data_IF_233082136559
#
_entry.id   IF_233082136559
#
_cell.length_a   1.000
_cell.length_b   1.000
_cell.length_c   1.000
_cell.angle_alpha   90.00
_cell.angle_beta   90.00
_cell.angle_gamma   90.00
#
_symmetry.space_group_name_H-M   'P 1'
#
loop_
_entity.id
_entity.type
_entity.pdbx_description
1 polymer ?
#
# COMPACT_ATOMS: atom_id res chain seq x y z
N UNK A 1 9.48 21.93 42.16
CA UNK A 1 9.39 23.14 42.99
C UNK A 1 10.51 21.95 43.99
N UNK A 2 12.01 22.16 44.19
CA UNK A 2 12.68 21.93 45.31
C UNK A 2 12.54 22.81 46.72
N UNK A 3 12.36 21.82 47.79
CA UNK A 3 12.25 22.84 49.11
C UNK A 3 14.08 23.50 49.20
N UNK A 4 13.89 24.93 48.88
CA UNK A 4 14.91 25.43 49.16
C UNK A 4 14.90 25.82 50.67
N UNK A 5 15.82 25.21 51.07
CA UNK A 5 16.55 25.55 52.10
C UNK A 5 17.59 26.72 51.94
N UNK A 6 17.14 28.12 51.56
CA UNK A 6 17.98 28.95 50.95
C UNK A 6 17.98 30.00 51.99
N UNK A 7 19.13 30.68 52.18
CA UNK A 7 20.02 31.40 52.80
C UNK A 7 19.19 32.49 52.45
N UNK A 8 18.50 33.46 52.85
CA UNK A 8 16.99 34.04 52.55
C UNK A 8 17.61 35.82 51.94
N UNK A 9 19.06 35.88 51.72
CA UNK A 9 19.82 37.15 51.22
C UNK A 9 20.77 37.13 50.38
N UNK A 10 20.93 35.85 49.46
CA UNK A 10 21.73 35.60 48.26
C UNK A 10 21.12 35.57 46.81
N UNK A 11 21.65 36.40 46.01
CA UNK A 11 21.04 36.10 44.44
C UNK A 11 21.76 34.70 43.89
N UNK A 12 20.85 34.13 43.31
CA UNK A 12 21.35 33.12 42.64
C UNK A 12 22.38 33.45 41.53
N UNK A 13 23.38 32.66 41.39
CA UNK A 13 24.55 32.94 40.24
C UNK A 13 25.91 33.86 41.11
N UNK A 14 25.75 34.31 42.33
CA UNK A 14 26.82 34.99 43.04
C UNK A 14 27.80 34.14 43.29
N UNK A 15 28.83 34.44 43.20
CA UNK A 15 30.55 33.38 43.97
C UNK A 15 29.93 33.28 45.20
N UNK A 16 29.38 34.53 46.36
CA UNK A 16 28.96 33.98 47.01
C UNK A 16 28.06 33.47 47.82
N UNK A 17 26.71 32.85 46.97
CA UNK A 17 26.30 31.95 46.51
C UNK A 17 27.07 30.78 46.66
N UNK A 18 27.40 30.63 46.17
CA UNK A 18 28.70 29.10 45.59
C UNK A 18 29.64 28.66 46.49
N UNK A 19 29.73 29.47 47.12
CA UNK A 19 30.70 29.23 48.68
C UNK A 19 30.01 29.09 49.65
N UNK A 20 28.95 29.83 49.97
CA UNK A 20 27.97 29.43 50.87
C UNK A 20 27.31 28.05 51.11
N UNK A 21 26.86 27.73 49.68
CA UNK A 21 26.66 26.28 49.16
C UNK A 21 27.46 25.08 49.43
N UNK A 22 28.59 25.65 49.04
CA UNK A 22 29.84 24.20 49.40
C UNK A 22 30.36 24.22 51.04
N UNK A 23 30.11 25.23 51.76
CA UNK A 23 30.29 25.19 53.20
C UNK A 23 28.92 24.79 54.05
N UNK A 24 28.01 24.81 53.69
CA UNK A 24 26.85 24.81 54.37
C UNK A 24 26.62 23.16 54.56
N UNK A 25 26.69 21.94 55.47
CA UNK A 25 26.54 20.92 56.35
C UNK A 25 25.40 20.40 55.43
N UNK A 26 24.50 21.32 55.65
CA UNK A 26 23.01 21.05 55.26
C UNK A 26 22.70 20.61 53.54
N UNK A 27 23.51 21.57 52.72
CA UNK A 27 23.44 21.53 51.66
C UNK A 27 23.05 20.16 51.38
N UNK A 28 22.21 19.59 50.21
CA UNK A 28 21.50 18.10 49.64
C UNK A 28 21.58 16.99 50.86
N UNK A 29 21.15 17.49 52.54
CA UNK A 29 20.99 16.49 53.24
C UNK A 29 19.85 15.99 52.88
N UNK A 30 18.63 16.51 52.03
CA UNK A 30 17.36 15.89 51.68
C UNK A 30 17.46 16.29 50.09
N UNK A 31 16.88 15.02 49.53
CA UNK A 31 17.09 14.86 48.14
C UNK A 31 15.56 14.48 47.86
N UNK A 32 14.35 15.62 48.18
CA UNK A 32 13.03 15.52 48.11
C UNK A 32 12.63 15.46 46.27
N UNK A 33 11.89 14.59 46.09
CA UNK A 33 11.05 14.95 44.94
C UNK A 33 9.34 14.34 44.91
N UNK A 34 8.95 15.18 44.60
CA UNK A 34 6.82 14.73 44.26
C UNK A 34 7.13 12.86 44.05
N UNK A 35 6.13 12.49 44.66
CA UNK A 35 6.02 11.23 44.61
C UNK A 35 4.86 11.00 43.68
N UNK A 36 3.79 11.45 43.27
CA UNK A 36 2.49 11.41 42.58
C UNK A 36 3.08 10.50 41.18
N UNK A 37 4.04 10.56 40.62
CA UNK A 37 4.56 9.30 39.52
C UNK A 37 6.18 9.15 39.84
N UNK A 38 6.04 7.41 39.12
CA UNK A 38 7.74 7.02 39.41
C UNK A 38 8.06 6.38 38.43
N UNK A 39 8.64 6.38 37.52
CA UNK A 39 9.23 5.66 36.48
C UNK A 39 9.06 4.30 36.67
N UNK A 40 8.72 3.40 35.84
CA UNK A 40 8.86 1.98 35.95
C UNK A 40 10.23 1.54 36.41
N UNK A 41 11.69 1.56 36.27
CA UNK A 41 13.02 1.52 36.85
C UNK A 41 12.64 1.58 38.29
N UNK A 42 12.30 2.86 38.69
CA UNK A 42 12.02 3.43 40.46
C UNK A 42 11.18 2.73 40.96
N UNK A 43 9.90 2.21 40.13
CA UNK A 43 8.92 1.26 41.11
C UNK A 43 9.52 -0.21 41.20
N UNK A 44 10.59 -0.24 40.69
CA UNK A 44 11.03 -2.15 40.60
C UNK A 44 10.96 -2.33 42.11
N UNK A 45 10.44 -3.25 42.76
CA UNK A 45 10.58 -3.62 44.07
C UNK A 45 9.32 -3.16 45.28
N UNK A 46 8.62 -2.10 44.33
CA UNK A 46 7.36 -1.33 44.99
C UNK A 46 5.93 -1.86 44.90
N UNK A 47 5.07 -2.25 45.64
CA UNK A 47 3.85 -2.62 45.46
C UNK A 47 2.74 -1.60 45.76
N UNK A 48 1.34 -1.34 44.86
CA UNK A 48 0.51 -0.38 45.39
C UNK A 48 -0.77 -1.38 44.88
N UNK A 49 -1.64 -0.71 45.85
CA UNK A 49 -2.93 -0.87 45.75
C UNK A 49 -3.85 -1.09 44.19
N UNK A 50 -3.66 0.21 43.37
CA UNK A 50 -4.00 0.64 42.29
C UNK A 50 -2.56 1.25 41.83
N UNK A 51 -2.67 0.80 40.58
CA UNK A 51 -1.56 1.72 39.82
C UNK A 51 -2.17 1.98 38.47
N UNK A 52 -2.09 3.21 37.83
CA UNK A 52 -2.11 4.21 36.78
C UNK A 52 -0.56 3.84 35.80
N UNK A 53 -0.64 3.01 34.87
CA UNK A 53 0.15 3.24 33.81
C UNK A 53 0.23 3.20 32.43
N UNK A 54 0.62 4.87 31.96
CA UNK A 54 0.86 5.02 31.21
C UNK A 54 1.80 4.53 29.86
N UNK A 55 1.83 3.35 29.06
CA UNK A 55 2.39 2.60 28.09
C UNK A 55 2.67 3.13 26.99
N UNK A 56 2.71 4.56 26.46
CA UNK A 56 3.24 4.81 25.70
C UNK A 56 4.82 5.10 25.93
N UNK A 57 5.41 4.65 24.79
CA UNK A 57 6.95 4.59 24.13
C UNK A 57 7.61 4.91 23.31
N UNK A 58 8.55 5.98 23.31
CA UNK A 58 9.54 6.35 22.25
C UNK A 58 10.67 4.51 21.52
N UNK A 59 10.39 4.34 22.25
CA UNK A 59 11.54 2.92 21.86
C UNK A 59 10.85 2.13 20.96
N UNK A 60 9.60 2.16 20.11
CA UNK A 60 8.53 1.35 19.77
C UNK A 60 7.88 0.17 20.77
N UNK A 61 7.33 -0.66 20.29
CA UNK A 61 6.37 -1.90 21.18
C UNK A 61 6.62 -3.32 20.76
N UNK A 62 7.15 -3.17 19.59
CA UNK A 62 7.42 -4.94 19.28
C UNK A 62 9.25 -4.94 19.47
N UNK A 63 9.61 -4.56 20.58
CA UNK A 63 10.90 -5.10 21.67
C UNK A 63 11.18 -5.86 22.70
N UNK A 64 11.68 -6.90 22.76
CA UNK A 64 12.15 -7.46 25.00
C UNK A 64 12.30 -6.42 25.40
N UNK A 65 12.68 -5.79 25.49
CA UNK A 65 12.70 -4.19 26.28
C UNK A 65 11.72 -3.47 27.01
N UNK A 66 10.86 -3.73 25.58
CA UNK A 66 9.24 -2.85 25.75
C UNK A 66 8.25 -3.77 26.55
N UNK A 67 8.57 -5.05 26.41
CA UNK A 67 7.80 -5.98 26.81
C UNK A 67 8.18 -5.83 28.43
N UNK A 68 9.52 -6.39 28.38
CA UNK A 68 9.79 -6.47 29.88
C UNK A 68 9.83 -4.92 31.12
N UNK A 69 10.02 -4.12 30.65
CA UNK A 69 9.57 -2.98 30.83
C UNK A 69 7.77 -3.12 31.42
N UNK A 70 7.07 -3.12 30.09
CA UNK A 70 5.57 -3.12 30.46
C UNK A 70 4.99 -4.44 31.31
N UNK A 71 5.34 -5.74 32.00
CA UNK A 71 5.79 -6.50 32.47
C UNK A 71 5.89 -5.80 34.19
N UNK A 72 7.16 -5.29 34.64
CA UNK A 72 7.66 -4.30 35.31
C UNK A 72 6.24 -3.76 35.48
N UNK A 73 5.93 -2.78 34.98
CA UNK A 73 4.68 -1.49 35.33
C UNK A 73 3.76 -1.95 35.67
N UNK A 74 2.83 -3.33 34.54
CA UNK A 74 1.51 -3.77 35.24
C UNK A 74 1.66 -5.01 36.62
N UNK A 75 2.76 -5.43 37.11
CA UNK A 75 3.00 -6.11 37.93
C UNK A 75 3.30 -5.35 39.65
N UNK A 76 3.37 -4.15 39.41
CA UNK A 76 3.70 -2.99 40.40
C UNK A 76 2.06 -3.44 40.75
N UNK A 77 0.81 -3.43 40.07
CA UNK A 77 -0.18 -3.03 40.78
C UNK A 77 -0.90 -4.28 41.25
N UNK A 78 -1.84 -4.39 42.48
CA UNK A 78 -2.12 -5.61 43.69
C UNK A 78 -3.50 -5.63 43.35
N UNK A 79 -4.29 -4.41 42.83
CA UNK A 79 -5.92 -4.97 43.43
C UNK A 79 -6.13 -4.50 41.85
N UNK A 80 -6.31 -3.04 41.31
CA UNK A 80 -6.45 -2.38 40.10
C UNK A 80 -5.55 -2.17 39.71
N UNK A 81 -5.35 -1.76 38.11
CA UNK A 81 -4.51 -1.64 37.17
C UNK A 81 -5.25 -0.94 35.99
N UNK A 82 -4.89 0.39 35.72
CA UNK A 82 -5.57 1.67 34.95
C UNK A 82 -4.54 1.51 33.80
N UNK A 83 -4.83 1.44 32.53
CA UNK A 83 -3.65 1.22 31.59
C UNK A 83 -4.44 2.87 30.56
N UNK A 84 -2.73 3.49 30.34
CA UNK A 84 -3.46 4.47 28.98
C UNK A 84 -2.10 4.68 28.30
N UNK A 85 -2.87 5.19 26.89
CA UNK A 85 -2.15 4.47 25.58
C UNK A 85 -2.01 2.72 25.69
N UNK A 86 -2.08 2.28 25.98
CA UNK A 86 -2.09 0.43 25.67
C UNK A 86 -1.73 0.22 23.97
N UNK A 87 -0.71 -0.60 23.84
CA UNK A 87 -0.62 -1.44 22.70
C UNK A 87 -1.78 -2.33 21.80
N UNK A 88 -2.28 -1.71 21.28
CA UNK A 88 -3.21 -2.98 20.31
C UNK A 88 -2.87 -3.68 19.68
N UNK A 89 -2.29 -5.07 19.59
CA UNK A 89 -1.38 -5.58 18.81
C UNK A 89 -2.18 -6.53 18.13
N UNK A 90 -2.35 -5.98 17.02
CA UNK A 90 -2.93 -7.35 15.69
C UNK A 90 -2.31 -7.67 14.58
N UNK A 91 -2.58 -8.96 14.15
CA UNK A 91 -1.51 -9.28 13.08
C UNK A 91 -1.20 -8.56 12.05
N UNK A 92 0.21 -7.95 11.54
CA UNK A 92 0.46 -7.02 10.85
C UNK A 92 0.65 -5.97 11.78
N UNK A 93 0.23 -5.73 12.50
CA UNK A 93 0.76 -4.03 13.24
C UNK A 93 2.29 -3.78 13.25
N UNK A 94 2.92 -5.04 13.03
CA UNK A 94 4.66 -4.81 13.20
C UNK A 94 4.86 -4.11 11.41
N UNK A 95 3.62 -4.23 10.52
CA UNK A 95 4.23 -3.82 9.03
C UNK A 95 4.81 -2.37 8.92
N UNK A 96 6.12 -2.73 7.96
CA UNK A 96 6.61 -1.54 7.99
C UNK A 96 5.90 -0.67 5.94
N UNK A 97 5.52 0.17 6.63
CA UNK A 97 5.17 0.97 5.30
C UNK A 97 6.24 0.74 4.37
N UNK A 98 5.32 0.74 2.67
CA UNK A 98 6.28 0.54 1.59
C UNK A 98 7.10 1.39 1.55
N UNK A 99 8.58 1.63 0.86
CA UNK A 99 8.96 2.67 0.26
C UNK A 99 8.81 3.23 -0.92
N UNK A 100 7.97 4.25 -0.90
CA UNK A 100 7.78 4.57 -2.31
C UNK A 100 8.48 5.02 -3.06
N UNK A 101 9.70 5.96 -2.23
CA UNK A 101 10.53 6.92 -2.96
C UNK A 101 11.15 6.65 -4.14
N UNK A 102 11.56 5.67 -4.71
CA UNK A 102 12.22 4.57 -5.80
C UNK A 102 11.28 4.17 -6.56
N UNK A 103 9.85 4.08 -6.84
CA UNK A 103 8.94 3.59 -7.43
C UNK A 103 8.82 4.40 -8.64
N UNK A 104 9.13 4.43 -9.87
CA UNK A 104 9.36 5.07 -11.33
C UNK A 104 7.90 4.51 -12.02
N UNK A 105 7.08 5.78 -12.22
CA UNK A 105 5.81 5.46 -12.95
C UNK A 105 6.08 4.55 -14.16
N UNK A 106 5.32 4.06 -14.14
CA UNK A 106 5.18 3.43 -15.55
C UNK A 106 5.28 3.83 -16.83
N UNK A 107 5.89 3.89 -17.59
CA UNK A 107 6.14 4.37 -19.31
C UNK A 107 5.50 3.45 -20.12
N UNK A 108 5.09 2.09 -20.08
CA UNK A 108 4.70 1.26 -20.73
C UNK A 108 2.75 1.86 -20.91
N UNK A 109 2.80 2.49 -20.09
CA UNK A 109 0.78 2.51 -19.74
C UNK A 109 0.33 3.59 -20.46
N UNK A 110 -0.50 3.37 -21.34
CA UNK A 110 -1.58 4.42 -21.66
C UNK A 110 -2.88 3.99 -20.67
N UNK A 111 -3.36 5.47 -20.19
CA UNK A 111 -4.48 5.35 -19.62
C UNK A 111 -5.51 6.07 -20.21
N UNK A 112 -6.84 5.02 -20.95
CA UNK A 112 -7.95 6.12 -21.41
C UNK A 112 -8.99 6.38 -20.72
N UNK A 113 -9.68 7.38 -20.68
CA UNK A 113 -10.44 8.42 -19.80
C UNK A 113 -11.85 7.74 -20.09
N UNK A 114 -12.48 7.42 -18.95
CA UNK A 114 -13.99 7.05 -19.52
C UNK A 114 -14.97 7.49 -20.45
N UNK A 115 -14.45 8.49 -20.46
CA UNK A 115 -15.64 9.54 -21.50
C UNK A 115 -15.48 8.64 -23.08
N UNK A 116 -14.21 7.83 -23.20
CA UNK A 116 -14.06 6.70 -24.23
C UNK A 116 -15.52 5.56 -24.85
N UNK A 117 -16.04 5.34 -23.52
CA UNK A 117 -17.08 4.41 -23.30
C UNK A 117 -18.06 4.86 -23.65
N UNK A 118 -18.74 6.22 -23.95
CA UNK A 118 -19.61 6.70 -24.46
C UNK A 118 -20.06 6.42 -26.16
N UNK A 119 -18.99 5.82 -26.52
CA UNK A 119 -18.55 5.59 -28.09
C UNK A 119 -19.86 4.30 -28.32
N UNK A 120 -20.49 4.50 -29.04
CA UNK A 120 -20.98 3.52 -29.78
C UNK A 120 -20.09 2.24 -30.40
N UNK A 121 -20.56 1.24 -29.67
CA UNK A 121 -19.31 -0.22 -29.93
C UNK A 121 -19.95 -0.43 -31.39
N UNK A 122 -19.52 -0.49 -32.23
CA UNK A 122 -19.74 -1.51 -33.36
C UNK A 122 -19.43 -2.59 -33.68
N UNK A 123 -19.00 -3.06 -32.21
CA UNK A 123 -18.07 -4.47 -32.20
C UNK A 123 -18.76 -5.67 -31.37
N UNK A 124 -19.46 -6.38 -31.07
CA UNK A 124 -19.36 -7.17 -29.65
C UNK A 124 -18.19 -7.46 -29.41
N UNK A 125 -17.18 -7.61 -27.95
CA UNK A 125 -16.56 -8.00 -27.38
C UNK A 125 -17.07 -8.68 -26.32
N UNK A 126 -16.91 -10.10 -25.96
CA UNK A 126 -17.03 -10.78 -24.98
C UNK A 126 -16.49 -9.95 -23.75
N UNK A 127 -17.75 -10.03 -22.15
CA UNK A 127 -17.26 -9.85 -21.27
C UNK A 127 -16.12 -10.12 -20.60
N UNK A 128 -15.32 -11.33 -21.09
CA UNK A 128 -13.92 -11.81 -21.04
C UNK A 128 -12.70 -10.93 -21.94
N UNK A 129 -13.43 -10.18 -22.24
CA UNK A 129 -12.44 -9.43 -23.44
C UNK A 129 -12.14 -8.12 -23.09
N UNK A 130 -12.38 -7.68 -21.79
CA UNK A 130 -12.29 -6.15 -21.67
C UNK A 130 -11.12 -5.74 -22.01
N UNK A 131 -9.93 -6.30 -21.67
CA UNK A 131 -8.46 -6.15 -21.99
C UNK A 131 -8.68 -5.85 -24.01
N UNK A 132 -9.46 -6.52 -24.62
CA UNK A 132 -9.33 -5.74 -25.65
C UNK A 132 -10.03 -4.92 -26.18
N UNK A 133 -11.59 -4.74 -25.51
CA UNK A 133 -12.15 -3.73 -25.80
C UNK A 133 -10.61 -2.58 -25.63
N UNK A 134 -9.95 -2.70 -24.44
CA UNK A 134 -9.09 -1.06 -23.92
C UNK A 134 -8.16 -1.14 -25.66
N UNK A 135 -7.58 -2.30 -26.01
CA UNK A 135 -7.23 -2.12 -27.29
C UNK A 135 -7.84 -1.59 -28.49
N UNK A 136 -8.45 -1.86 -28.30
CA UNK A 136 -9.94 -1.43 -29.61
C UNK A 136 -10.04 0.07 -29.65
N UNK A 137 -10.00 0.78 -28.68
CA UNK A 137 -10.57 2.10 -27.81
C UNK A 137 -9.31 2.91 -28.30
N UNK A 138 -7.91 2.33 -28.14
CA UNK A 138 -6.59 3.05 -28.30
C UNK A 138 -6.58 3.18 -29.51
N UNK A 139 -7.04 2.17 -30.76
CA UNK A 139 -6.92 1.88 -31.92
C UNK A 139 -8.01 3.22 -32.14
N UNK A 140 -9.07 2.85 -31.72
CA UNK A 140 -9.99 4.14 -32.48
C UNK A 140 -10.32 5.33 -32.44
N UNK A 141 -9.41 5.41 -31.06
CA UNK A 141 -8.70 7.59 -30.42
C UNK A 141 -7.75 7.70 -31.57
N UNK A 142 -6.70 6.98 -31.90
CA UNK A 142 -5.61 7.11 -32.56
C UNK A 142 -6.61 7.35 -34.61
N UNK A 143 -6.97 6.78 -34.26
CA UNK A 143 -7.89 7.01 -35.87
C UNK A 143 -9.08 7.70 -36.18
N UNK A 144 -9.72 8.55 -35.21
CA UNK A 144 -10.68 9.31 -34.84
C UNK A 144 -10.80 10.44 -35.49
N UNK A 145 -9.57 10.85 -36.22
CA UNK A 145 -8.96 12.40 -37.28
C UNK A 145 -8.91 11.72 -38.63
N UNK A 146 -8.61 10.26 -38.88
CA UNK A 146 -8.81 9.71 -39.93
C UNK A 146 -9.83 9.37 -40.85
N UNK A 147 -10.32 9.76 -42.13
CA UNK A 147 -11.36 9.34 -42.75
C UNK A 147 -11.09 7.86 -43.15
N UNK A 148 -10.87 7.02 -42.05
CA UNK A 148 -11.06 5.32 -41.84
C UNK A 148 -12.55 4.81 -41.49
N UNK A 149 -12.55 3.95 -41.81
CA UNK A 149 -13.56 2.99 -40.76
C UNK A 149 -13.07 1.54 -40.63
N UNK A 150 -13.17 1.34 -39.19
CA UNK A 150 -13.01 -0.35 -38.75
C UNK A 150 -13.90 -1.10 -39.24
N UNK A 151 -13.86 -1.71 -40.46
CA UNK A 151 -14.92 -2.35 -41.14
C UNK A 151 -14.99 -3.97 -40.59
N UNK A 152 -13.98 -4.60 -39.33
CA UNK A 152 -13.95 -5.69 -38.95
C UNK A 152 -12.91 -6.06 -38.09
N UNK A 153 -12.92 -6.86 -37.02
CA UNK A 153 -11.86 -6.96 -36.02
C UNK A 153 -11.96 -8.76 -36.23
N UNK A 154 -10.73 -9.29 -36.07
CA UNK A 154 -10.73 -10.86 -35.86
C UNK A 154 -10.08 -10.63 -34.76
N UNK A 155 -10.72 -11.71 -34.01
CA UNK A 155 -9.72 -11.82 -32.58
C UNK A 155 -8.85 -13.33 -32.49
N UNK A 156 -7.63 -13.11 -32.03
CA UNK A 156 -6.99 -14.60 -32.57
C UNK A 156 -6.22 -14.94 -30.92
N UNK A 157 -5.50 -15.68 -30.33
CA UNK A 157 -4.79 -15.75 -29.27
C UNK A 157 -3.65 -15.17 -29.73
N UNK A 158 -2.92 -14.07 -28.64
CA UNK A 158 -2.27 -13.29 -28.77
C UNK A 158 -2.40 -12.41 -29.81
N UNK A 159 -2.95 -12.44 -30.49
CA UNK A 159 -3.02 -11.06 -31.84
C UNK A 159 -4.82 -11.01 -32.40
N UNK A 160 -4.61 -9.44 -32.46
CA UNK A 160 -6.00 -9.34 -33.09
C UNK A 160 -5.44 -8.63 -35.09
N UNK A 161 -6.81 -8.51 -35.61
CA UNK A 161 -6.39 -8.17 -37.14
C UNK A 161 -7.39 -6.92 -37.22
N UNK A 162 -7.32 -5.97 -37.39
CA UNK A 162 -7.82 -4.95 -37.61
C UNK A 162 -7.98 -5.00 -39.13
N UNK A 163 -9.33 -4.88 -39.40
CA UNK A 163 -9.29 -4.20 -41.12
C UNK A 163 -9.89 -2.81 -41.16
N UNK A 164 -9.66 -1.88 -41.70
CA UNK A 164 -9.63 -0.34 -42.21
C UNK A 164 -10.08 -0.42 -43.25
N UNK A 165 -10.93 0.58 -44.34
CA UNK A 165 -11.37 0.57 -45.07
C UNK A 165 -11.66 2.47 -45.01
N UNK A 166 -11.07 2.85 -46.62
CA UNK A 166 -11.19 4.04 -46.86
C UNK A 166 -11.11 4.27 -48.70
N UNK A 167 -12.52 4.52 -48.78
CA UNK A 167 -12.73 4.21 -50.42
C UNK A 167 -13.45 2.89 -50.67
N UNK A 168 -11.83 2.52 -51.49
CA UNK A 168 -11.99 1.17 -52.54
C UNK A 168 -10.29 0.51 -51.60
N UNK A 169 -9.78 0.88 -50.81
CA UNK A 169 -8.87 0.58 -49.78
C UNK A 169 -9.33 -0.16 -48.83
N UNK A 170 -8.54 -1.47 -49.13
CA UNK A 170 -9.10 -2.27 -47.65
C UNK A 170 -7.74 -2.69 -47.18
N UNK A 171 -7.30 -1.98 -45.71
CA UNK A 171 -5.63 -2.05 -44.86
C UNK A 171 -6.24 -3.17 -43.79
N UNK A 172 -5.24 -4.06 -43.59
CA UNK A 172 -5.08 -5.09 -42.49
C UNK A 172 -4.20 -4.87 -41.56
N UNK A 173 -4.52 -4.87 -40.38
CA UNK A 173 -2.88 -4.25 -39.49
C UNK A 173 -3.47 -5.31 -38.38
N UNK A 174 -2.22 -5.83 -37.91
CA UNK A 174 -2.14 -7.03 -36.75
C UNK A 174 -1.22 -5.97 -36.20
N UNK A 175 -2.07 -6.60 -34.50
CA UNK A 175 -1.71 -6.04 -33.61
C UNK A 175 -0.95 -7.47 -32.92
N UNK A 176 -0.37 -7.75 -32.35
CA UNK A 176 0.21 -8.67 -31.43
C UNK A 176 0.55 -8.14 -30.02
N UNK A 177 0.00 -8.94 -29.00
CA UNK A 177 0.17 -8.64 -27.56
C UNK A 177 0.32 -10.40 -27.00
N UNK A 178 1.65 -10.11 -25.42
CA UNK A 178 1.71 -11.02 -24.79
C UNK A 178 0.55 -11.50 -23.45
N UNK A 179 1.14 -12.11 -22.57
CA UNK A 179 0.25 -12.23 -21.49
C UNK A 179 -0.24 -10.88 -20.80
N UNK A 180 -1.32 -10.36 -19.79
CA UNK A 180 -1.31 -9.36 -19.54
C UNK A 180 -1.71 -8.16 -20.42
N UNK A 181 -2.07 -8.67 -21.71
CA UNK A 181 -2.09 -8.02 -23.16
C UNK A 181 -1.53 -6.62 -23.22
N UNK A 182 0.25 -6.84 -22.96
CA UNK A 182 0.87 -5.54 -23.29
C UNK A 182 1.19 -5.80 -24.90
N UNK A 183 0.62 -4.94 -25.78
CA UNK A 183 1.33 -5.03 -27.27
C UNK A 183 2.21 -5.16 -27.71
N UNK A 184 3.13 -6.30 -28.38
CA UNK A 184 4.39 -6.61 -28.43
C UNK A 184 5.03 -6.53 -30.00
N UNK A 185 4.30 -6.19 -30.92
CA UNK A 185 4.51 -6.04 -32.14
C UNK A 185 3.28 -5.43 -32.95
N UNK A 186 3.22 -4.53 -34.18
CA UNK A 186 2.68 -3.46 -35.04
C UNK A 186 2.70 -3.81 -36.26
N UNK A 187 1.95 -5.16 -37.05
CA UNK A 187 2.54 -4.82 -38.57
C UNK A 187 0.92 -4.70 -39.80
N UNK A 188 1.57 -3.53 -40.61
CA UNK A 188 0.87 -3.99 -41.66
C UNK A 188 0.43 -5.13 -42.10
N UNK A 189 -0.29 -6.24 -42.72
CA UNK A 189 -0.68 -7.49 -43.40
C UNK A 189 -0.66 -6.73 -45.07
N UNK A 190 -1.27 -5.65 -45.29
CA UNK A 190 -1.55 -4.83 -46.69
C UNK A 190 -0.11 -4.08 -47.23
N UNK A 191 -0.17 -4.17 -47.98
CA UNK A 191 0.92 -3.02 -48.69
C UNK A 191 0.66 -1.80 -49.57
N UNK A 192 0.36 -1.09 -48.72
CA UNK A 192 0.09 0.37 -49.41
C UNK A 192 0.50 1.96 -48.80
N UNK A 193 0.40 2.76 -49.41
CA UNK A 193 1.34 4.13 -48.79
C UNK A 193 0.20 4.57 -47.59
N UNK A 194 -1.06 4.09 -47.63
CA UNK A 194 -1.88 4.11 -46.45
C UNK A 194 -1.83 3.44 -45.44
N UNK A 195 -1.81 1.95 -46.14
CA UNK A 195 -1.20 1.35 -45.13
C UNK A 195 0.06 1.55 -43.97
N UNK A 196 0.94 2.16 -45.00
CA UNK A 196 1.77 2.66 -44.17
C UNK A 196 1.73 3.76 -43.11
N UNK A 197 1.38 4.81 -43.53
CA UNK A 197 0.95 6.10 -42.72
C UNK A 197 0.10 5.37 -41.48
N UNK A 198 -0.68 4.60 -41.75
CA UNK A 198 -1.90 3.84 -40.36
C UNK A 198 -0.65 3.33 -39.76
N UNK A 199 -0.29 2.28 -40.29
CA UNK A 199 0.95 1.24 -39.07
C UNK A 199 1.75 2.32 -38.25
N UNK A 200 2.33 3.54 -38.97
CA UNK A 200 2.79 4.42 -38.08
C UNK A 200 1.99 5.01 -37.36
N UNK A 201 1.26 5.23 -37.52
CA UNK A 201 -0.06 5.85 -36.35
C UNK A 201 -0.28 4.76 -34.97
N UNK A 202 -0.79 3.94 -35.20
CA UNK A 202 -0.64 2.56 -34.39
C UNK A 202 0.43 2.26 -33.86
N UNK A 203 1.30 1.99 -34.54
CA UNK A 203 2.34 1.90 -33.48
C UNK A 203 2.86 2.86 -32.10
N UNK A 204 2.26 4.05 -31.96
CA UNK A 204 2.54 4.35 -31.35
C UNK A 204 1.89 3.89 -29.64
N UNK A 205 1.05 2.85 -29.51
CA UNK A 205 0.81 1.93 -28.68
C UNK A 205 1.22 0.71 -28.73
N UNK A 206 3.07 0.85 -29.47
CA UNK A 206 3.30 -0.43 -29.64
C UNK A 206 4.30 -0.16 -28.54
N UNK A 207 4.65 -1.55 -27.72
CA UNK A 207 5.04 -1.93 -26.24
C UNK A 207 4.02 -1.26 -24.92
N UNK A 208 2.81 -1.04 -25.63
CA UNK A 208 2.15 -0.65 -24.02
C UNK A 208 1.45 -1.64 -24.37
N UNK A 209 0.70 -1.16 -22.50
CA UNK A 209 -0.43 -1.87 -22.19
C UNK A 209 -1.55 -0.68 -21.82
N UNK A 210 -3.09 -1.08 -22.08
CA UNK A 210 -3.88 0.11 -22.17
C UNK A 210 -4.71 -0.65 -21.27
N UNK A 211 -5.23 0.64 -20.58
CA UNK A 211 -6.12 0.63 -19.77
C UNK A 211 -7.37 1.80 -19.59
N UNK A 212 -8.74 1.30 -19.59
CA UNK A 212 -9.54 2.27 -19.43
C UNK A 212 -9.58 2.88 -17.63
N UNK A 213 -9.81 3.92 -17.76
CA UNK A 213 -9.84 4.06 -16.43
C UNK A 213 -11.86 4.14 -15.74
N UNK A 214 -12.44 3.06 -15.09
CA UNK A 214 -13.58 2.66 -15.23
C UNK A 214 -13.82 2.45 -13.43
N UNK A 215 -13.16 3.40 -12.59
CA UNK A 215 -13.05 2.78 -10.89
C UNK A 215 -14.33 3.44 -10.46
N UNK A 216 -14.87 4.13 -11.36
CA UNK A 216 -16.35 4.11 -10.96
C UNK A 216 -17.41 3.16 -10.88
N UNK A 217 -17.28 2.65 -11.76
CA UNK A 217 -18.20 1.19 -12.29
C UNK A 217 -18.07 -0.47 -12.08
N UNK A 218 -16.95 0.10 -10.73
CA UNK A 218 -16.53 -1.59 -10.12
C UNK A 218 -17.97 -1.55 -8.51
N UNK A 219 -18.65 -2.40 -9.16
CA UNK A 219 -20.00 -2.15 -8.19
C UNK A 219 -20.43 -3.39 -7.34
N UNK A 220 -19.26 -4.50 -7.85
CA UNK A 220 -19.66 -5.57 -7.23
C UNK A 220 -17.98 -5.98 -6.90
N UNK A 221 -17.90 -6.12 -5.61
CA UNK A 221 -16.50 -7.03 -4.73
C UNK A 221 -17.18 -9.01 -4.96
N UNK A 222 -16.34 -9.62 -5.67
CA UNK A 222 -16.63 -10.88 -6.21
C UNK A 222 -16.25 -11.47 -5.25
N UNK A 223 -16.73 -12.51 -3.60
CA UNK A 223 -16.12 -13.02 -2.82
C UNK A 223 -15.72 -14.46 -3.59
N UNK A 224 -14.04 -14.28 -3.69
CA UNK A 224 -13.13 -15.10 -3.52
C UNK A 224 -12.96 -15.76 -2.62
N UNK A 225 -13.19 -17.51 -2.52
CA UNK A 225 -12.45 -17.97 -1.31
C UNK A 225 -11.13 -18.03 -1.67
N UNK A 226 -9.87 -17.83 -1.00
CA UNK A 226 -8.72 -18.00 -1.15
C UNK A 226 -8.69 -19.94 -0.18
N UNK A 227 -7.30 -20.30 -0.88
CA UNK A 227 -6.96 -21.51 0.18
C UNK A 227 -5.65 -21.49 0.46
N UNK A 228 -5.75 -21.30 2.01
CA UNK A 228 -4.39 -21.13 2.77
C UNK A 228 -3.54 -22.26 3.53
N UNK A 229 -2.19 -22.71 3.30
CA UNK A 229 -1.42 -23.60 3.64
C UNK A 229 -1.84 -23.76 5.46
N UNK A 230 -2.14 -25.13 5.44
CA UNK A 230 -2.39 -25.32 6.60
C UNK A 230 -1.51 -25.41 7.60
N UNK A 231 -0.12 -25.24 7.61
CA UNK A 231 1.22 -25.31 8.52
C UNK A 231 1.52 -23.43 8.85
N UNK A 232 0.16 -22.63 7.93
CA UNK A 232 0.70 -20.94 8.83
C UNK A 232 -0.92 -20.22 8.35
N UNK A 233 -1.39 -20.87 9.55
CA UNK A 233 -3.06 -20.43 9.99
C UNK A 233 -2.84 -18.70 9.76
N UNK A 234 -1.67 -17.59 10.35
CA UNK A 234 -1.42 -16.55 10.38
C UNK A 234 -1.70 -16.08 8.99
N UNK A 235 -1.37 -16.79 7.96
CA UNK A 235 -2.02 -15.69 6.87
C UNK A 235 -3.72 -15.70 6.31
N UNK A 236 -4.63 -16.50 6.83
CA UNK A 236 -5.76 -16.05 6.97
C UNK A 236 -5.74 -14.98 7.10
N UNK A 237 -5.40 -15.18 8.71
CA UNK A 237 -5.95 -14.03 9.87
C UNK A 237 -5.47 -12.95 9.28
N UNK A 238 -4.06 -12.66 8.77
CA UNK A 238 -3.21 -11.62 7.88
C UNK A 238 -4.55 -11.37 6.57
N UNK A 239 -4.87 -12.63 5.99
CA UNK A 239 -5.87 -11.82 4.46
C UNK A 239 -7.00 -11.33 4.95
N UNK A 240 -7.81 -11.87 6.34
CA UNK A 240 -9.19 -11.20 6.40
C UNK A 240 -9.03 -10.27 6.86
N UNK A 241 -7.63 -9.08 7.90
CA UNK A 241 -7.48 -8.28 8.30
C UNK A 241 -7.22 -7.39 6.49
N UNK A 242 -6.70 -7.39 5.69
CA UNK A 242 -6.19 -6.78 4.71
C UNK A 242 -7.67 -6.51 3.57
N UNK A 243 -8.33 -7.90 3.65
CA UNK A 243 -9.58 -8.15 3.13
C UNK A 243 -10.32 -6.84 3.83
N UNK A 244 -10.42 -6.82 4.84
CA UNK A 244 -11.44 -5.99 5.55
C UNK A 244 -11.37 -4.49 5.32
N UNK A 245 -10.09 -4.28 5.27
CA UNK A 245 -9.54 -2.83 4.97
C UNK A 245 -9.37 -2.54 3.41
N UNK A 246 -9.36 -3.84 2.83
CA UNK A 246 -9.12 -3.38 0.93
C UNK A 246 -10.63 -2.74 0.68
N UNK A 247 -11.96 -3.66 1.06
CA UNK A 247 -13.33 -3.48 0.64
C UNK A 247 -13.71 -2.53 1.70
N UNK A 248 -13.50 -1.40 2.80
CA UNK A 248 -14.10 -0.10 3.46
C UNK A 248 -13.14 0.89 1.65
N UNK A 249 -12.57 0.65 1.14
CA UNK A 249 -11.99 1.21 -0.52
C UNK A 249 -12.25 0.89 -1.32
N UNK A 250 -12.99 0.05 -1.39
CA UNK A 250 -13.98 -1.21 -2.71
C UNK A 250 -12.74 -1.30 -3.46
N UNK A 251 -12.00 -1.86 -2.78
CA UNK A 251 -10.60 -2.86 -3.63
C UNK A 251 -10.88 -4.18 -3.05
N UNK A 252 -10.70 -4.99 -4.65
CA UNK A 252 -10.40 -6.46 -4.21
C UNK A 252 -9.80 -7.33 -4.02
N UNK A 253 -8.94 -7.87 -3.44
CA UNK A 253 -8.30 -8.69 -3.37
C UNK A 253 -7.94 -10.50 -4.42
N UNK A 254 -7.79 -9.95 -5.69
CA UNK A 254 -8.28 -11.00 -7.09
C UNK A 254 -7.70 -12.09 -6.66
N UNK A 255 -6.37 -12.05 -6.24
CA UNK A 255 -5.27 -13.09 -6.82
C UNK A 255 -4.24 -12.89 -5.24
N UNK A 256 -3.85 -14.10 -4.84
CA UNK A 256 -2.54 -14.38 -3.62
C UNK A 256 -1.53 -15.48 -4.12
N UNK A 257 -0.09 -14.96 -4.03
CA UNK A 257 0.49 -16.24 -4.52
C UNK A 257 1.35 -16.32 -2.98
N UNK A 258 1.54 -17.58 -2.80
CA UNK A 258 2.08 -18.37 -1.19
C UNK A 258 3.54 -18.38 -1.65
N UNK A 259 4.49 -17.61 -1.23
CA UNK A 259 6.05 -18.35 -1.34
C UNK A 259 6.15 -18.95 -0.02
N UNK A 260 7.66 -18.98 -0.05
CA UNK A 260 7.96 -19.69 1.76
C UNK A 260 7.98 -18.80 2.04
N UNK A 261 8.71 -17.43 2.06
CA UNK A 261 8.42 -15.82 3.48
C UNK A 261 8.21 -15.03 3.31
N UNK A 262 7.03 -14.95 1.71
CA UNK A 262 5.98 -13.94 1.64
C UNK A 262 5.11 -14.54 1.12
N UNK A 263 3.59 -13.31 0.57
CA UNK A 263 3.04 -13.59 0.05
C UNK A 263 3.13 -12.90 -0.61
N UNK A 264 2.78 -12.84 -1.65
CA UNK A 264 2.00 -11.50 -3.27
C UNK A 264 0.83 -11.34 -3.36
N UNK A 265 0.15 -10.52 -2.97
CA UNK A 265 -1.43 -10.18 -3.00
C UNK A 265 -1.37 -9.32 -4.65
N UNK A 266 -2.53 -9.42 -5.06
CA UNK A 266 -2.98 -8.40 -6.75
C UNK A 266 -4.68 -8.10 -5.63
N UNK A 267 -4.03 -6.71 -5.98
CA UNK A 267 -5.47 -5.72 -5.29
C UNK A 267 -5.66 -4.90 -6.71
N UNK A 268 -7.34 -5.15 -7.02
CA UNK A 268 -7.89 -4.71 -8.10
C UNK A 268 -8.93 -3.70 -7.85
N UNK A 269 -9.34 -2.28 -8.34
CA UNK A 269 -10.34 -1.81 -8.89
C UNK A 269 -10.44 -0.90 -9.63
N UNK A 270 -12.34 -1.71 -10.67
CA UNK A 270 -11.97 -1.53 -11.67
C UNK A 270 -10.70 -2.32 -12.89
N UNK A 271 -10.20 -1.53 -13.89
CA UNK A 271 -9.15 -2.22 -14.78
C UNK A 271 -7.91 -2.15 -13.65
N UNK A 272 -7.56 -0.78 -12.88
CA UNK A 272 -6.19 -0.82 -12.30
C UNK A 272 -6.19 -2.14 -11.55
N UNK A 273 -4.85 -2.51 -11.51
CA UNK A 273 -4.32 -3.71 -10.32
C UNK A 273 -3.15 -3.29 -9.86
N UNK A 274 -2.92 -3.36 -8.41
CA UNK A 274 -1.42 -3.34 -7.46
C UNK A 274 -0.97 -4.61 -7.13
N UNK A 275 0.51 -5.08 -7.22
CA UNK A 275 1.02 -6.10 -6.87
C UNK A 275 1.71 -5.87 -5.74
N UNK A 276 1.55 -6.02 -4.37
CA UNK A 276 2.05 -6.23 -3.21
C UNK A 276 2.79 -7.19 -2.34
N UNK A 277 3.93 -7.24 -2.10
CA UNK A 277 4.69 -8.58 -1.04
C UNK A 277 4.87 -7.80 0.30
N UNK A 278 4.30 -9.41 0.96
CA UNK A 278 4.02 -9.39 2.62
C UNK A 278 5.20 -10.35 2.82
N UNK A 279 6.43 -9.29 3.76
CA UNK A 279 7.46 -10.67 4.09
C UNK A 279 7.35 -11.31 5.27
N UNK A 280 7.29 -12.64 5.57
CA UNK A 280 7.23 -12.64 7.45
C UNK A 280 8.33 -13.66 7.20
N UNK A 281 8.59 -13.91 8.66
CA UNK A 281 9.58 -14.72 9.26
C UNK A 281 8.57 -16.04 9.10
N UNK A 282 9.51 -16.85 10.02
CA UNK A 282 8.74 -18.58 10.09
C UNK A 282 8.44 -18.90 12.06
N UNK A 283 7.72 -17.70 12.35
CA UNK A 283 6.97 -16.87 13.69
C UNK A 283 5.50 -16.80 13.53
N UNK A 284 5.32 -16.28 12.07
CA UNK A 284 4.20 -15.53 11.33
C UNK A 284 4.83 -13.97 11.81
N UNK A 285 5.83 -13.24 11.65
CA UNK A 285 5.26 -12.22 11.79
C UNK A 285 5.67 -11.27 10.76
N UNK A 286 5.06 -10.52 10.23
CA UNK A 286 5.32 -9.75 9.20
C UNK A 286 6.34 -8.39 9.16
N UNK A 287 6.91 -7.70 7.96
CA UNK A 287 7.76 -7.36 8.20
C UNK A 287 7.65 -5.92 7.39
N UNK A 288 8.18 -6.39 6.04
CA UNK A 288 8.52 -5.54 5.18
C UNK A 288 7.33 -5.68 4.22
N UNK A 289 6.84 -4.48 3.65
CA UNK A 289 5.79 -4.29 2.24
C UNK A 289 7.20 -3.97 0.89
N UNK A 290 6.60 -4.51 -0.34
CA UNK A 290 7.34 -4.38 -1.31
C UNK A 290 6.26 -4.18 -2.45
N UNK A 291 6.20 -3.56 -3.11
CA UNK A 291 5.32 -2.96 -4.54
C UNK A 291 5.97 -3.53 -5.36
N UNK A 292 5.31 -4.06 -6.64
CA UNK A 292 6.21 -5.02 -7.64
C UNK A 292 5.80 -3.89 -8.70
N UNK A 293 6.42 -3.22 -9.20
CA UNK A 293 6.27 -2.10 -9.33
C UNK A 293 5.64 -2.40 -11.16
N UNK A 294 6.21 -3.41 -11.72
CA UNK A 294 6.12 -4.19 -13.32
C UNK A 294 5.10 -4.67 -13.63
N UNK A 295 4.30 -5.10 -12.31
CA UNK A 295 2.99 -5.75 -12.49
C UNK A 295 1.90 -4.91 -12.02
N UNK A 296 2.09 -3.49 -11.64
CA UNK A 296 1.29 -2.51 -10.93
C UNK A 296 1.27 -1.49 -11.87
N UNK A 297 -0.33 -1.00 -11.83
CA UNK A 297 -0.92 -0.30 -13.08
C UNK A 297 -1.47 0.98 -12.32
N UNK A 298 -1.61 0.26 -11.03
CA UNK A 298 -2.41 2.02 -10.83
C UNK A 298 -2.77 1.55 -8.87
N UNK A 299 -3.35 2.48 -8.65
CA UNK A 299 -3.79 2.25 -6.43
C UNK A 299 -2.73 2.53 -5.61
N UNK A 300 -1.66 2.98 -5.88
CA UNK A 300 -0.49 2.85 -5.12
C UNK A 300 -1.02 3.46 -3.70
N UNK A 301 -1.53 4.66 -4.37
CA UNK A 301 -2.04 6.18 -3.05
C UNK A 301 -3.02 5.51 -2.35
N UNK A 302 -4.10 4.40 -2.75
CA UNK A 302 -5.18 3.98 -1.58
C UNK A 302 -4.98 2.88 -1.48
N UNK A 303 -4.11 2.32 -2.05
CA UNK A 303 -3.92 0.70 -0.90
C UNK A 303 -2.74 1.14 0.15
N UNK A 304 -1.38 1.85 0.03
CA UNK A 304 -0.39 2.86 1.25
C UNK A 304 -1.53 3.19 2.12
N UNK A 305 -2.61 3.45 1.86
CA UNK A 305 -3.83 4.90 2.59
C UNK A 305 -4.29 3.99 3.70
N UNK A 306 -4.50 2.69 3.29
CA UNK A 306 -4.97 1.73 4.32
C UNK A 306 -3.84 0.99 5.07
N UNK A 307 -3.08 0.56 4.50
CA UNK A 307 -1.75 -0.16 5.02
C UNK A 307 -1.08 0.43 5.88
N UNK A 308 -1.15 1.62 6.05
CA UNK A 308 -0.15 3.40 6.79
C UNK A 308 -1.59 3.26 8.05
N UNK A 309 -2.64 3.09 8.45
CA UNK A 309 -3.48 2.97 9.11
C UNK A 309 -2.84 2.76 10.91
N UNK A 310 -1.96 2.10 10.96
CA UNK A 310 -1.28 1.41 12.27
C UNK A 310 -0.98 2.58 13.43
N UNK A 311 -1.63 4.05 13.02
CA UNK A 311 -0.92 4.97 14.40
C UNK A 311 -2.53 4.93 15.68
#
# INVERSE_FOLDING_TARGET
MTLKFVIHFLQAGTIELKDALRTDKYFNALRIKFGYAVTCHKSQGGEWKRAFVNCKTAMGYFNASYFRWLYTALTRAKEALYTLDEPHFKIGSNLKPPKIENITPRQDLIVLKPEILETELAFDFSDEQENLKAIFYAVFDLMKDEEVSISKIEHKPYHEIYYFEKGNESIKIKINYKKEFKISSIQSITESNLALSLSEKVKLIENKIVIIDDLENSLEIDQKDFVFPDDKPFLQKFFEEIKFKANQQKIEIVAIEHKPYHEIYKFQKGNFVAFYKFWYNGQGRFGNIEIIANRTTGLIPDINSFLNLNH
#
